data_IF_674871908029
#
_entry.id   IF_674871908029
#
_cell.length_a   1.000
_cell.length_b   1.000
_cell.length_c   1.000
_cell.angle_alpha   90.00
_cell.angle_beta   90.00
_cell.angle_gamma   90.00
#
_symmetry.space_group_name_H-M   'P 1'
#
loop_
_entity.id
_entity.type
_entity.pdbx_description
1 polymer ?
#
# COMPACT_ATOMS: atom_id res chain seq x y z
N UNK A 1 -10.05 -4.71 24.73
CA UNK A 1 -9.68 -5.03 23.48
C UNK A 1 -10.66 -4.84 22.01
N UNK A 2 -11.17 -4.06 21.32
CA UNK A 2 -12.06 -3.74 20.15
C UNK A 2 -11.66 -4.60 19.36
N UNK A 3 -12.44 -5.79 19.30
CA UNK A 3 -12.64 -6.97 17.91
C UNK A 3 -12.69 -5.67 16.63
N UNK A 4 -11.68 -5.63 16.43
CA UNK A 4 -11.54 -4.85 14.64
C UNK A 4 -12.19 -5.75 13.67
N UNK A 5 -13.84 -4.83 13.55
CA UNK A 5 -14.38 -5.93 12.48
C UNK A 5 -14.20 -5.13 11.22
N UNK A 6 -13.20 -6.03 10.01
CA UNK A 6 -13.61 -5.34 8.83
C UNK A 6 -14.98 -5.78 8.24
N UNK A 7 -15.03 -4.73 7.51
CA UNK A 7 -16.07 -4.64 6.38
C UNK A 7 -16.04 -6.01 5.56
N UNK A 8 -17.23 -5.99 5.09
CA UNK A 8 -17.13 -7.12 3.70
C UNK A 8 -16.08 -6.72 2.69
N UNK A 9 -15.71 -5.78 2.48
CA UNK A 9 -14.79 -5.36 0.98
C UNK A 9 -13.53 -5.19 1.47
N UNK A 10 -13.52 -4.55 3.21
CA UNK A 10 -11.89 -4.67 3.46
C UNK A 10 -11.67 -6.08 3.19
N UNK A 11 -12.24 -7.10 4.08
CA UNK A 11 -11.97 -8.20 4.32
C UNK A 11 -11.66 -8.98 2.81
N UNK A 12 -12.63 -8.53 1.71
CA UNK A 12 -11.92 -9.52 0.76
C UNK A 12 -11.04 -9.18 -0.07
N UNK A 13 -10.54 -7.87 0.00
CA UNK A 13 -9.22 -6.97 -0.72
C UNK A 13 -8.33 -7.58 0.54
N UNK A 14 -8.05 -8.14 1.42
CA UNK A 14 -7.25 -8.54 2.69
C UNK A 14 -6.93 -9.89 2.81
N UNK A 15 -7.96 -10.59 2.07
CA UNK A 15 -7.89 -11.98 1.99
C UNK A 15 -7.15 -12.33 0.69
N UNK A 16 -7.43 -11.71 -0.42
CA UNK A 16 -6.63 -11.41 -1.52
C UNK A 16 -5.24 -11.52 -1.37
N UNK A 17 -5.13 -10.57 -0.91
CA UNK A 17 -3.27 -9.76 -0.41
C UNK A 17 -2.60 -10.93 0.52
N UNK A 18 -3.67 -11.46 1.44
CA UNK A 18 -3.03 -12.89 1.90
C UNK A 18 -2.51 -13.83 1.57
N UNK A 19 -3.79 -14.71 0.56
CA UNK A 19 -3.58 -15.79 -0.20
C UNK A 19 -2.19 -15.34 -0.96
N UNK A 20 -2.09 -13.87 -1.89
CA UNK A 20 -0.83 -13.92 -2.71
C UNK A 20 0.53 -13.59 -2.37
N UNK A 21 0.58 -13.27 -0.98
CA UNK A 21 2.18 -13.24 -0.72
C UNK A 21 1.78 -14.14 1.18
N UNK A 22 1.31 -15.87 0.78
CA UNK A 22 1.02 -16.85 1.53
C UNK A 22 1.14 -16.22 2.91
N UNK A 23 0.52 -15.39 3.39
CA UNK A 23 0.49 -14.60 5.39
C UNK A 23 -0.39 -15.62 5.58
N UNK A 24 0.04 -15.58 6.89
CA UNK A 24 -0.61 -16.74 7.66
C UNK A 24 -2.03 -16.29 8.79
N UNK A 25 -2.63 -15.06 8.20
CA UNK A 25 -3.46 -14.44 8.84
C UNK A 25 -3.81 -12.69 7.94
N UNK A 26 -5.20 -12.82 8.38
CA UNK A 26 -6.02 -11.14 7.36
C UNK A 26 -4.88 -10.08 8.61
N UNK A 27 -4.68 -10.27 9.14
CA UNK A 27 -4.37 -8.97 10.34
C UNK A 27 -2.89 -8.71 10.05
N UNK A 28 -1.88 -10.01 9.55
CA UNK A 28 -0.65 -8.96 9.17
C UNK A 28 -0.99 -9.48 7.80
N UNK A 29 -1.98 -9.42 6.99
CA UNK A 29 -2.79 -8.73 5.64
C UNK A 29 -2.71 -7.47 5.33
N UNK A 30 -3.69 -6.97 6.83
CA UNK A 30 -3.55 -5.75 6.95
C UNK A 30 -2.85 -4.95 7.43
N UNK A 31 -1.71 -5.59 8.36
CA UNK A 31 -0.31 -4.51 8.64
C UNK A 31 0.32 -4.02 7.36
N UNK A 32 0.47 -4.87 6.65
CA UNK A 32 1.80 -5.51 5.63
C UNK A 32 1.37 -4.15 4.69
N UNK A 33 -0.01 -4.46 4.19
CA UNK A 33 -1.13 -2.93 3.05
C UNK A 33 -0.72 -1.68 3.59
N UNK A 34 -1.01 -1.38 4.90
CA UNK A 34 -1.08 0.08 5.48
C UNK A 34 0.50 0.26 5.55
N UNK A 35 1.53 -0.62 5.62
CA UNK A 35 2.58 0.03 5.50
C UNK A 35 3.35 -0.20 4.00
N UNK A 36 2.50 -0.89 3.13
CA UNK A 36 3.09 -0.63 1.64
C UNK A 36 2.48 0.99 1.36
N UNK A 37 1.25 0.84 1.73
CA UNK A 37 0.56 2.05 0.96
C UNK A 37 1.21 3.37 1.76
N UNK A 38 1.47 3.02 2.87
CA UNK A 38 2.02 4.51 3.78
C UNK A 38 4.06 4.77 2.83
N UNK A 39 3.95 3.59 2.87
CA UNK A 39 5.68 3.87 2.01
C UNK A 39 5.43 4.32 0.34
N UNK A 40 4.31 4.10 -0.43
CA UNK A 40 4.13 4.82 -1.76
C UNK A 40 3.68 5.97 -1.50
N UNK A 41 2.81 6.24 -0.20
CA UNK A 41 2.23 7.98 -0.04
C UNK A 41 3.81 8.55 0.07
N UNK A 42 4.70 8.03 0.66
CA UNK A 42 5.63 9.09 1.37
C UNK A 42 6.32 9.18 -0.02
N UNK A 43 5.91 8.56 -1.13
CA UNK A 43 6.92 8.72 -2.78
C UNK A 43 6.31 9.78 -3.47
N UNK A 44 5.43 10.19 -2.86
CA UNK A 44 3.95 11.08 -3.81
C UNK A 44 4.09 12.50 -2.93
N UNK A 45 3.51 13.56 -3.51
CA UNK A 45 2.96 14.65 -2.78
C UNK A 45 2.05 14.51 -2.08
N UNK A 46 1.33 15.63 -1.71
CA UNK A 46 0.33 15.51 -1.19
C UNK A 46 -0.68 15.37 -1.90
N UNK A 47 -0.82 16.27 -2.96
CA UNK A 47 -2.15 15.75 -4.05
C UNK A 47 -1.80 14.98 -4.67
N UNK A 48 -0.58 13.88 -4.79
CA UNK A 48 -1.02 12.73 -5.53
C UNK A 48 -1.38 11.56 -4.73
N UNK A 49 -1.10 11.56 -3.51
CA UNK A 49 -1.62 10.94 -3.03
C UNK A 49 -2.93 10.84 -2.38
N UNK A 50 -3.87 12.45 -2.30
CA UNK A 50 -4.83 12.62 -2.12
C UNK A 50 -5.65 12.07 -3.33
N UNK A 51 -5.40 12.11 -5.08
CA UNK A 51 -6.03 11.86 -5.71
C UNK A 51 -5.82 10.51 -5.68
N UNK A 52 -4.70 9.70 -5.65
CA UNK A 52 -4.73 8.38 -5.19
C UNK A 52 -5.84 8.02 -4.28
N UNK A 53 -6.08 8.78 -2.99
CA UNK A 53 -7.01 7.95 -2.40
C UNK A 53 -8.16 8.61 -2.70
N UNK A 54 -8.93 8.80 -3.94
CA UNK A 54 -10.06 9.20 -4.81
C UNK A 54 -10.52 8.77 -5.66
N UNK A 55 -9.13 7.95 -5.91
CA UNK A 55 -9.46 6.98 -7.35
C UNK A 55 -9.51 5.82 -6.69
N UNK A 56 -9.51 4.94 -5.58
CA UNK A 56 -10.08 3.85 -5.25
C UNK A 56 -11.74 3.55 -5.69
N UNK A 57 -12.55 2.68 -6.55
CA UNK A 57 -13.41 2.38 -6.87
C UNK A 57 -14.88 2.31 -5.25
N UNK A 58 -14.12 1.87 -3.96
CA UNK A 58 -14.96 1.36 -3.14
C UNK A 58 -13.58 2.61 -1.91
N UNK A 59 -15.07 3.21 -0.43
CA UNK A 59 -14.30 4.07 0.19
C UNK A 59 -14.02 3.64 1.12
N UNK A 60 -14.15 1.81 1.77
CA UNK A 60 -13.67 1.05 2.79
C UNK A 60 -12.01 0.92 2.49
N UNK A 61 -12.02 0.00 1.04
CA UNK A 61 -10.54 0.57 0.55
C UNK A 61 -9.79 1.33 0.20
N UNK A 62 -10.46 2.79 0.08
CA UNK A 62 -9.73 3.93 -0.21
C UNK A 62 -9.11 4.16 1.23
N UNK A 63 -10.19 3.88 2.43
CA UNK A 63 -9.51 4.37 4.37
C UNK A 63 -8.29 3.39 4.21
N UNK A 64 -8.13 2.33 3.65
CA UNK A 64 -6.89 1.67 3.85
C UNK A 64 -5.63 2.80 3.16
N UNK A 65 -6.02 3.01 2.33
CA UNK A 65 -5.08 4.15 1.88
C UNK A 65 -4.65 5.71 2.63
N UNK A 66 -6.05 5.83 3.25
CA UNK A 66 -5.96 7.19 3.45
C UNK A 66 -4.99 7.69 4.98
N UNK A 67 -4.61 6.75 5.96
CA UNK A 67 -3.31 7.14 6.95
C UNK A 67 -4.53 8.00 8.23
N UNK A 68 -4.46 7.14 8.77
CA UNK A 68 -5.34 7.53 10.08
C UNK A 68 -4.86 8.54 11.29
N UNK A 69 -3.60 9.47 11.02
CA UNK A 69 -3.13 10.06 12.00
C UNK A 69 -3.39 11.77 11.80
N UNK A 70 -4.62 12.15 11.77
CA UNK A 70 -4.79 13.62 11.55
C UNK A 70 -3.02 14.81 11.63
N UNK A 71 -2.75 14.58 12.43
CA UNK A 71 -1.55 15.39 12.83
C UNK A 71 -0.55 15.03 12.42
N UNK A 72 -0.12 13.95 11.37
CA UNK A 72 1.01 13.75 9.98
C UNK A 72 0.22 14.14 9.00
N UNK A 73 -0.94 14.32 8.63
CA UNK A 73 -1.55 14.55 7.65
C UNK A 73 -1.25 15.93 7.44
N UNK A 74 -1.97 16.76 8.92
CA UNK A 74 -1.21 18.09 8.95
C UNK A 74 -0.41 18.70 8.33
N UNK A 75 0.77 17.58 8.98
CA UNK A 75 2.66 18.08 8.77
C UNK A 75 2.65 17.48 7.42
N UNK A 76 2.47 16.56 6.63
CA UNK A 76 2.93 15.84 5.57
C UNK A 76 2.87 17.18 4.11
N UNK A 77 1.64 18.18 4.34
CA UNK A 77 1.84 18.95 3.64
C UNK A 77 3.18 19.72 2.85
N UNK A 78 3.73 19.59 4.31
CA UNK A 78 5.16 20.26 4.15
C UNK A 78 6.10 19.73 3.96
N UNK A 79 6.05 18.56 3.90
CA UNK A 79 7.47 17.89 3.86
C UNK A 79 7.24 17.12 1.99
N UNK A 80 8.77 17.35 1.53
CA UNK A 80 8.40 16.58 0.07
C UNK A 80 8.22 15.33 0.41
N UNK A 81 8.20 14.55 -1.10
CA UNK A 81 8.19 13.56 -1.52
C UNK A 81 9.34 12.86 -0.85
N UNK A 82 10.07 11.78 -0.56
CA UNK A 82 10.94 11.01 -0.69
C UNK A 82 11.57 10.43 -1.73
N UNK A 83 12.52 10.89 -1.72
CA UNK A 83 13.44 10.38 -2.94
C UNK A 83 14.14 8.90 -2.32
N UNK A 84 13.76 8.06 -2.42
CA UNK A 84 14.68 6.67 -1.69
C UNK A 84 14.66 5.49 -3.70
N UNK A 85 15.75 4.47 -3.29
CA UNK A 85 15.55 3.47 -4.06
C UNK A 85 14.28 2.10 -3.84
N UNK A 86 14.44 1.45 -4.45
CA UNK A 86 13.24 0.12 -4.94
C UNK A 86 13.96 -0.46 -3.12
N UNK A 87 15.49 -0.93 -3.20
CA UNK A 87 16.11 -1.60 -2.11
C UNK A 87 15.69 -0.52 -0.73
N UNK A 88 15.47 0.34 -0.44
CA UNK A 88 15.24 1.31 0.81
C UNK A 88 13.85 1.08 0.99
N UNK A 89 12.64 0.87 -0.05
CA UNK A 89 11.63 0.77 -0.46
C UNK A 89 11.43 -0.40 0.76
N UNK A 90 11.78 -1.50 0.07
CA UNK A 90 11.44 -3.13 0.62
C UNK A 90 12.50 -3.43 1.77
N UNK A 91 13.43 -2.80 2.23
CA UNK A 91 14.26 -2.78 3.30
C UNK A 91 13.37 -2.18 4.19
N UNK A 92 12.51 -1.05 4.47
CA UNK A 92 11.62 -0.56 5.37
C UNK A 92 10.00 -1.25 4.91
N UNK A 93 9.58 -1.70 4.23
CA UNK A 93 8.96 -3.32 4.69
C UNK A 93 9.06 -3.97 5.41
N UNK A 94 10.26 -4.87 4.98
CA UNK A 94 10.55 -5.52 6.13
C UNK A 94 10.92 -5.78 7.36
N UNK A 95 11.66 -4.39 7.60
CA UNK A 95 11.62 -3.63 9.21
C UNK A 95 10.61 -3.06 9.91
N UNK A 96 9.40 -2.59 9.14
CA UNK A 96 8.48 -2.03 9.94
C UNK A 96 7.09 -2.64 10.02
N UNK A 97 7.17 -3.94 9.00
CA UNK A 97 6.02 -4.68 8.55
C UNK A 97 6.09 -5.86 9.75
N UNK A 98 6.96 -6.52 10.21
CA UNK A 98 7.41 -7.61 10.75
C UNK A 98 6.83 -9.11 9.91
N UNK A 99 7.71 -9.02 8.91
CA UNK A 99 7.44 -10.14 7.73
C UNK A 99 7.66 -11.25 8.07
N UNK A 100 6.25 -12.38 8.20
CA UNK A 100 6.41 -13.89 8.48
C UNK A 100 7.33 -14.50 7.82
N UNK A 101 8.14 -15.18 8.58
CA UNK A 101 9.24 -16.52 8.32
C UNK A 101 9.18 -16.84 7.06
N UNK A 102 9.77 -16.88 6.03
CA UNK A 102 9.44 -17.43 4.27
C UNK A 102 8.81 -16.48 3.50
N UNK A 103 8.25 -15.43 3.78
CA UNK A 103 7.88 -14.29 2.97
C UNK A 103 8.46 -13.15 2.53
N UNK A 104 9.21 -12.63 1.37
CA UNK A 104 9.67 -11.78 0.93
C UNK A 104 9.16 -10.70 0.93
N UNK A 105 9.31 -9.44 0.93
CA UNK A 105 9.05 -8.39 0.90
C UNK A 105 8.13 -7.88 -0.13
N UNK A 106 9.45 -8.61 -1.40
CA UNK A 106 8.52 -8.49 -2.71
C UNK A 106 7.37 -9.12 -3.04
N UNK A 107 7.44 -10.21 -2.60
CA UNK A 107 6.17 -11.01 -2.61
C UNK A 107 5.03 -10.34 -2.03
N UNK A 108 5.20 -9.57 -0.52
CA UNK A 108 4.00 -8.81 -0.12
C UNK A 108 3.98 -7.61 -0.85
N UNK A 109 4.46 -6.87 -1.57
CA UNK A 109 4.38 -5.82 -2.47
C UNK A 109 3.94 -6.26 -4.00
N UNK A 110 3.93 -7.06 -4.03
CA UNK A 110 3.36 -7.72 -5.61
C UNK A 110 1.91 -7.96 -5.38
N UNK A 111 1.87 -8.78 -4.19
CA UNK A 111 0.07 -8.78 -3.57
C UNK A 111 -0.18 -7.40 -3.14
N UNK A 112 0.11 -6.90 -2.72
CA UNK A 112 -0.91 -5.17 -2.51
C UNK A 112 -0.74 -4.98 -3.85
N UNK A 113 0.22 -4.57 -4.72
CA UNK A 113 -0.25 -4.24 -5.60
C UNK A 113 -1.24 -4.12 -6.51
N UNK A 114 -0.77 -5.82 -7.45
CA UNK A 114 -1.99 -6.86 -7.82
C UNK A 114 -3.25 -6.14 -6.95
N UNK A 115 -3.32 -6.47 -5.91
CA UNK A 115 -4.95 -6.08 -5.14
C UNK A 115 -5.23 -5.04 -5.43
N UNK A 116 -4.69 -3.68 -5.46
CA UNK A 116 -4.78 -2.03 -5.29
C UNK A 116 -5.16 -2.33 -7.08
N UNK A 117 -4.40 -2.80 -8.01
CA UNK A 117 -4.75 -2.84 -9.17
C UNK A 117 -6.00 -2.50 -9.85
N UNK A 118 -6.70 -3.66 -9.36
CA UNK A 118 -8.40 -4.20 -9.22
C UNK A 118 -9.06 -3.49 -9.13
N UNK A 119 -9.03 -2.61 -8.38
CA UNK A 119 -9.43 -1.04 -7.68
C UNK A 119 -9.20 0.29 -8.07
N UNK A 120 -8.29 0.03 -9.06
CA UNK A 120 -7.93 1.69 -9.60
C UNK A 120 -8.34 1.72 -11.12
N UNK A 121 -9.05 2.48 -12.04
CA UNK A 121 -8.79 2.56 -13.16
C UNK A 121 -7.18 2.79 -13.99
N UNK A 122 -7.48 2.58 -15.43
CA UNK A 122 -6.21 2.84 -16.22
C UNK A 122 -5.49 3.45 -15.66
N UNK A 123 -5.72 4.91 -16.54
CA UNK A 123 -5.35 6.11 -15.92
C UNK A 123 -4.37 6.10 -14.78
N UNK A 124 -5.35 5.87 -13.85
CA UNK A 124 -4.54 5.96 -12.63
C UNK A 124 -3.61 4.96 -12.41
N UNK A 125 -3.11 3.92 -12.71
CA UNK A 125 -2.61 2.64 -12.56
C UNK A 125 -1.06 3.02 -13.06
N UNK A 126 -0.77 4.02 -14.46
CA UNK A 126 -0.31 5.04 -15.24
C UNK A 126 0.30 5.94 -14.56
N UNK A 127 -0.69 6.73 -13.76
CA UNK A 127 -0.26 7.59 -13.04
C UNK A 127 0.64 7.19 -11.57
N UNK A 128 0.23 6.22 -10.81
CA UNK A 128 0.93 5.81 -9.51
C UNK A 128 2.38 5.46 -10.15
N UNK A 129 2.19 4.43 -11.59
CA UNK A 129 3.70 4.31 -11.64
C UNK A 129 4.95 5.33 -12.14
N UNK A 130 4.25 6.37 -12.09
CA UNK A 130 5.08 7.43 -12.64
C UNK A 130 6.21 8.17 -10.94
N UNK A 131 5.39 7.34 -10.23
CA UNK A 131 6.47 8.30 -8.94
C UNK A 131 6.87 6.89 -8.30
N UNK A 132 6.89 5.46 -9.15
CA UNK A 132 7.45 4.55 -8.27
C UNK A 132 9.02 4.57 -9.06
N UNK A 133 10.25 4.34 -8.33
CA UNK A 133 11.50 3.78 -8.37
C UNK A 133 11.09 2.36 -9.12
N UNK A 134 12.46 2.96 -10.13
CA UNK A 134 12.44 1.86 -11.70
C UNK A 134 12.21 0.45 -10.97
N UNK A 135 13.13 -0.23 -10.03
CA UNK A 135 12.86 -1.76 -9.40
C UNK A 135 11.16 -2.26 -9.46
N UNK A 136 10.78 -0.75 -8.25
CA UNK A 136 8.87 -0.91 -7.88
C UNK A 136 8.02 -0.69 -8.72
N UNK A 137 8.60 0.17 -10.40
CA UNK A 137 8.13 0.20 -11.16
C UNK A 137 7.90 -1.14 -12.03
N UNK A 138 8.62 -2.14 -12.08
CA UNK A 138 8.59 -2.96 -12.69
C UNK A 138 7.62 -4.12 -12.07
N UNK A 139 7.74 -4.08 -10.66
CA UNK A 139 7.05 -4.74 -9.53
C UNK A 139 5.25 -4.70 -9.93
N UNK A 140 5.14 -3.34 -9.97
CA UNK A 140 3.63 -2.71 -10.75
C UNK A 140 3.47 -2.81 -11.51
N UNK A 141 4.37 -2.63 -12.96
CA UNK A 141 3.92 -2.75 -14.33
C UNK A 141 3.85 -4.25 -14.55
N UNK A 142 4.14 -5.55 -13.86
CA UNK A 142 4.46 -6.37 -13.85
C UNK A 142 3.19 -7.41 -13.87
N UNK A 143 2.03 -7.06 -13.04
CA UNK A 143 1.05 -7.65 -12.40
C UNK A 143 -0.37 -7.14 -12.68
#
# INVERSE_FOLDING_TARGET
MATEKFSATERAFLEKVMQKASLPDIYDARDLTLIVFRSMRDLMSTEAADRTQAAFKDEEIAALWKDDNPIVRALSRLRPPLNIDTETFLRRIKQEGGIPKGVSPEAVVIAVFSTAREELSEAQIQEISKTLPDGLKVMWDQV
#
